data_IF_280530790282
#
_entry.id   IF_280530790282
#
_cell.length_a   1.000
_cell.length_b   1.000
_cell.length_c   1.000
_cell.angle_alpha   90.00
_cell.angle_beta   90.00
_cell.angle_gamma   90.00
#
_symmetry.space_group_name_H-M   'P 1'
#
loop_
_entity.id
_entity.type
_entity.pdbx_description
1 polymer ?
#
# COMPACT_ATOMS: atom_id res chain seq x y z
N UNK A 1 17.78 4.87 24.34
CA UNK A 1 18.27 5.58 25.65
C UNK A 1 18.51 7.09 25.34
N UNK A 2 17.51 8.50 25.88
CA UNK A 2 16.86 9.09 25.75
C UNK A 2 17.46 10.05 24.36
N UNK A 3 18.67 10.70 24.56
CA UNK A 3 19.59 10.82 23.50
C UNK A 3 19.32 9.95 21.88
N UNK A 4 18.93 8.68 22.19
CA UNK A 4 18.64 8.22 21.01
C UNK A 4 17.66 7.88 20.38
N UNK A 5 16.63 7.63 21.43
CA UNK A 5 15.08 8.23 21.16
C UNK A 5 14.56 9.36 20.53
N UNK A 6 15.29 10.67 21.19
CA UNK A 6 15.33 11.91 20.22
C UNK A 6 15.73 12.27 18.85
N UNK A 7 16.59 11.23 18.88
CA UNK A 7 17.41 11.41 17.09
C UNK A 7 16.50 10.35 16.67
N UNK A 8 16.27 9.28 16.81
CA UNK A 8 15.37 8.50 15.98
C UNK A 8 13.95 9.15 15.50
N UNK A 9 14.01 9.60 16.75
CA UNK A 9 12.32 10.72 16.41
C UNK A 9 12.15 11.41 15.23
N UNK A 10 13.43 12.25 15.32
CA UNK A 10 13.86 13.68 14.26
C UNK A 10 13.77 13.14 12.93
N UNK A 11 15.15 11.91 12.88
CA UNK A 11 15.07 11.37 11.75
C UNK A 11 13.68 10.58 11.17
N UNK A 12 13.29 9.95 11.72
CA UNK A 12 11.48 9.33 11.48
C UNK A 12 10.62 10.89 10.81
N UNK A 13 10.97 12.02 11.48
CA UNK A 13 9.91 13.35 11.05
C UNK A 13 10.39 13.34 9.76
N UNK A 14 11.96 13.70 9.77
CA UNK A 14 12.64 13.91 8.48
C UNK A 14 12.22 13.25 7.26
N UNK A 15 12.31 11.94 7.72
CA UNK A 15 11.99 10.86 6.91
C UNK A 15 10.12 10.94 5.87
N UNK A 16 9.23 11.14 7.09
CA UNK A 16 7.94 11.18 6.85
C UNK A 16 7.96 12.18 5.93
N UNK A 17 8.57 13.66 6.07
CA UNK A 17 8.94 14.66 5.16
C UNK A 17 8.91 14.57 3.77
N UNK A 18 9.96 13.72 3.79
CA UNK A 18 10.72 13.45 2.36
C UNK A 18 9.99 12.59 1.37
N UNK A 19 9.13 11.61 2.08
CA UNK A 19 8.17 10.72 2.28
C UNK A 19 6.74 11.52 1.31
N UNK A 20 6.33 12.48 1.57
CA UNK A 20 5.13 13.08 1.01
C UNK A 20 4.77 13.33 -0.40
N UNK A 21 5.81 13.48 -1.06
CA UNK A 21 5.55 13.55 -2.64
C UNK A 21 5.55 12.60 -3.06
N UNK A 22 6.13 11.29 -2.45
CA UNK A 22 5.83 9.93 -2.81
C UNK A 22 4.44 9.48 -2.58
N UNK A 23 4.06 10.07 -1.51
CA UNK A 23 2.72 9.34 -0.60
C UNK A 23 1.35 9.91 -1.93
N UNK A 24 1.78 11.30 -2.24
CA UNK A 24 1.12 11.74 -3.12
C UNK A 24 0.90 11.41 -4.69
N UNK A 25 2.45 11.03 -5.07
CA UNK A 25 1.92 10.25 -6.46
C UNK A 25 1.45 8.90 -6.35
N UNK A 26 1.81 8.26 -5.03
CA UNK A 26 0.92 7.18 -5.30
C UNK A 26 -0.69 7.44 -4.81
N UNK A 27 -1.07 8.44 -3.92
CA UNK A 27 -2.45 8.54 -3.88
C UNK A 27 -3.39 8.68 -5.46
N UNK A 28 -2.66 9.65 -6.29
CA UNK A 28 -2.83 10.03 -7.48
C UNK A 28 -2.95 8.30 -8.33
N UNK A 29 -1.91 7.76 -8.23
CA UNK A 29 -1.99 6.31 -8.92
C UNK A 29 -2.83 5.57 -8.65
N UNK A 30 -3.12 5.48 -7.56
CA UNK A 30 -4.21 4.32 -6.90
C UNK A 30 -5.59 5.35 -6.20
N UNK A 31 -5.86 6.48 -7.06
CA UNK A 31 -6.93 6.72 -6.25
C UNK A 31 -8.29 6.37 -6.70
N UNK A 32 -8.14 5.48 -7.44
CA UNK A 32 -9.89 4.15 -7.87
C UNK A 32 -9.69 2.72 -7.15
N UNK A 33 -8.34 2.65 -6.71
CA UNK A 33 -8.23 1.58 -5.44
C UNK A 33 -7.86 1.86 -3.83
N UNK A 34 -7.21 3.17 -3.71
CA UNK A 34 -7.18 3.23 -2.62
C UNK A 34 -7.48 4.37 -1.56
N UNK A 35 -8.23 4.53 -0.79
CA UNK A 35 -8.86 5.46 -0.26
C UNK A 35 -7.86 6.73 0.19
N UNK A 36 -6.80 6.43 0.77
CA UNK A 36 -5.59 7.19 1.44
C UNK A 36 -4.34 6.57 1.17
N UNK A 37 -3.36 7.36 1.36
CA UNK A 37 -1.69 6.70 1.52
C UNK A 37 -1.21 6.90 2.34
N UNK A 38 -0.53 6.52 3.44
CA UNK A 38 0.49 6.69 4.32
C UNK A 38 1.53 5.86 4.56
N UNK A 39 2.27 6.60 5.75
CA UNK A 39 3.71 6.40 6.30
C UNK A 39 3.52 4.69 7.39
N UNK A 40 3.97 4.06 7.45
CA UNK A 40 3.83 3.14 8.64
C UNK A 40 5.14 2.73 9.17
N UNK A 41 5.31 2.62 10.62
CA UNK A 41 6.63 2.01 11.19
C UNK A 41 6.28 0.82 11.93
N UNK A 42 5.35 -0.01 11.58
CA UNK A 42 4.39 -1.29 12.12
C UNK A 42 4.85 -2.21 10.86
N UNK A 43 5.89 -2.38 9.58
CA UNK A 43 6.31 -3.01 9.15
C UNK A 43 7.78 -3.47 8.99
N UNK A 44 7.86 -4.92 9.19
CA UNK A 44 9.36 -5.02 8.99
C UNK A 44 9.68 -5.17 7.57
N UNK A 45 9.57 -6.17 7.55
CA UNK A 45 9.36 -7.33 6.09
C UNK A 45 8.90 -6.83 4.32
N UNK A 46 7.92 -6.39 5.00
CA UNK A 46 6.79 -5.97 3.86
C UNK A 46 6.86 -4.43 3.64
N UNK A 47 7.13 -4.25 2.20
CA UNK A 47 6.92 -3.22 1.56
C UNK A 47 5.61 -2.25 1.97
N UNK A 48 3.96 -3.07 2.03
CA UNK A 48 3.00 -2.40 2.39
C UNK A 48 2.15 -2.96 3.07
N UNK A 49 0.84 -2.62 3.44
CA UNK A 49 -0.25 -3.30 3.97
C UNK A 49 -1.82 -2.21 3.56
N UNK A 50 -2.92 -2.69 3.82
CA UNK A 50 -3.95 -2.08 3.41
C UNK A 50 -4.80 -2.20 5.08
N UNK A 51 -5.27 -1.16 5.20
CA UNK A 51 -6.03 -0.71 6.87
C UNK A 51 -7.47 -0.38 6.49
N UNK A 52 -8.44 -0.85 6.88
CA UNK A 52 -10.01 -0.69 6.72
C UNK A 52 -9.99 0.85 7.67
N UNK A 53 -10.75 1.86 7.39
CA UNK A 53 -11.46 2.61 8.62
C UNK A 53 -11.87 1.90 9.64
N UNK A 54 -11.84 2.04 10.92
CA UNK A 54 -12.17 1.89 12.14
C UNK A 54 -13.92 1.36 11.92
N UNK A 55 -14.64 2.40 11.00
CA UNK A 55 -16.51 2.02 10.27
C UNK A 55 -16.56 1.12 9.18
N UNK A 56 -15.28 0.95 8.97
CA UNK A 56 -15.35 0.50 7.42
C UNK A 56 -15.81 -1.10 7.71
N UNK A 57 -16.62 -1.93 6.54
CA UNK A 57 -16.26 -3.26 6.68
C UNK A 57 -15.25 -3.61 6.15
N UNK A 58 -14.65 -4.75 6.94
CA UNK A 58 -12.74 -5.45 6.80
C UNK A 58 -13.47 -6.29 5.73
N UNK A 59 -12.13 -6.14 4.98
CA UNK A 59 -11.79 -6.65 3.58
C UNK A 59 -12.40 -8.19 3.29
N UNK A 60 -12.41 -9.04 4.33
CA UNK A 60 -12.60 -10.63 4.78
C UNK A 60 -14.14 -10.57 4.84
N UNK A 61 -14.63 -9.45 5.18
CA UNK A 61 -16.05 -9.81 5.81
C UNK A 61 -17.04 -9.20 4.28
N UNK A 62 -16.57 -8.14 3.41
CA UNK A 62 -16.65 -7.98 2.48
C UNK A 62 -16.61 -8.87 1.24
N UNK A 63 -15.64 -9.92 1.40
CA UNK A 63 -15.32 -10.85 0.90
C UNK A 63 -16.38 -12.18 0.73
N UNK A 64 -16.96 -12.07 2.10
CA UNK A 64 -17.82 -13.52 2.54
C UNK A 64 -19.22 -12.81 1.62
N UNK A 65 -19.66 -11.84 2.05
CA UNK A 65 -20.62 -11.22 1.55
C UNK A 65 -20.94 -11.39 -0.16
N UNK A 66 -19.92 -11.28 -0.38
CA UNK A 66 -19.96 -10.81 -2.29
C UNK A 66 -20.16 -12.32 -2.58
N UNK A 67 -19.17 -13.56 -1.95
CA UNK A 67 -19.41 -15.06 -1.80
C UNK A 67 -20.78 -15.93 -1.69
N UNK A 68 -21.18 -14.76 -1.05
CA UNK A 68 -22.48 -15.83 -0.38
C UNK A 68 -23.77 -14.56 -1.34
N UNK A 69 -23.34 -13.95 -2.27
CA UNK A 69 -24.10 -13.82 -3.31
C UNK A 69 -24.72 -12.08 -3.51
N UNK A 70 -24.29 -11.64 -1.78
CA UNK A 70 -25.03 -10.48 -1.22
C UNK A 70 -23.96 -9.15 -1.79
N UNK A 71 -24.77 -8.11 -1.90
CA UNK A 71 -23.97 -6.51 -2.34
C UNK A 71 -22.78 -6.01 -1.16
N UNK A 72 -21.66 -6.23 -1.35
CA UNK A 72 -20.77 -5.63 -0.26
C UNK A 72 -20.43 -4.10 -0.54
N UNK A 73 -20.63 -3.30 0.54
CA UNK A 73 -20.33 -1.94 0.42
C UNK A 73 -18.65 -2.01 -0.60
N UNK A 74 -18.62 -1.01 -1.67
CA UNK A 74 -17.23 -0.62 -1.95
C UNK A 74 -17.10 0.32 -1.00
N UNK A 75 -15.79 -0.04 -0.23
CA UNK A 75 -14.94 0.36 0.31
C UNK A 75 -13.77 -0.25 0.27
N UNK A 76 -12.73 1.30 0.09
CA UNK A 76 -11.42 1.24 -0.55
C UNK A 76 -10.57 1.30 0.93
N UNK A 77 -9.30 0.68 0.74
CA UNK A 77 -8.78 0.87 1.91
C UNK A 77 -7.41 2.11 1.72
N UNK A 78 -6.98 2.22 3.03
CA UNK A 78 -5.71 3.25 3.09
C UNK A 78 -4.86 1.95 2.89
N UNK A 79 -3.92 2.58 1.88
CA UNK A 79 -2.68 1.83 2.09
C UNK A 79 -1.74 2.54 2.58
N UNK A 80 -0.70 1.59 3.63
CA UNK A 80 0.16 1.89 4.73
C UNK A 80 1.41 1.53 3.96
N UNK A 81 2.33 2.33 3.67
CA UNK A 81 3.23 2.00 2.85
C UNK A 81 4.71 1.68 4.23
N UNK A 82 5.55 1.15 3.86
CA UNK A 82 6.73 0.55 4.89
C UNK A 82 8.16 1.74 3.72
N UNK A 83 8.62 3.11 4.75
CA UNK A 83 9.39 4.08 4.23
C UNK A 83 10.71 3.51 3.93
N UNK A 84 11.20 2.27 4.86
CA UNK A 84 12.41 1.64 4.99
C UNK A 84 12.85 0.89 3.97
N UNK A 85 11.72 0.15 3.28
CA UNK A 85 11.84 -1.07 2.57
C UNK A 85 12.09 -0.70 1.50
N UNK A 86 13.18 -1.84 0.33
CA UNK A 86 13.85 -1.12 -0.47
C UNK A 86 13.06 -1.31 -1.97
N UNK A 87 11.85 -1.66 -1.86
CA UNK A 87 10.85 -1.65 -2.81
C UNK A 87 10.32 -0.34 -3.13
N UNK A 88 10.08 -0.02 -2.09
CA UNK A 88 9.44 1.32 -1.17
C UNK A 88 10.29 2.82 -1.66
N UNK A 89 11.45 2.56 -1.72
CA UNK A 89 12.56 3.84 -1.76
C UNK A 89 12.64 3.59 -3.05
N UNK A 90 12.89 2.37 -4.03
CA UNK A 90 12.88 2.17 -5.38
C UNK A 90 11.79 2.93 -6.31
N UNK A 91 10.17 3.18 -5.85
CA UNK A 91 9.68 4.04 -6.49
C UNK A 91 9.65 5.33 -6.60
N UNK A 92 10.65 5.73 -5.86
CA UNK A 92 11.10 7.36 -6.49
C UNK A 92 11.68 7.33 -7.06
N UNK A 93 11.28 8.06 -8.54
CA UNK A 93 12.40 8.04 -9.95
C UNK A 93 12.33 6.89 -10.81
N UNK A 94 11.37 5.76 -10.22
CA UNK A 94 11.02 4.54 -11.48
C UNK A 94 10.16 5.15 -12.23
N UNK A 95 10.80 4.77 -13.87
CA UNK A 95 10.17 4.98 -15.04
C UNK A 95 8.52 4.68 -15.25
N UNK A 96 8.51 3.16 -14.48
CA UNK A 96 7.43 1.83 -14.66
C UNK A 96 6.36 2.55 -12.54
N UNK A 97 6.89 3.70 -12.74
CA UNK A 97 6.18 4.31 -11.59
C UNK A 97 4.78 3.72 -11.03
N UNK A 98 4.06 3.63 -12.21
CA UNK A 98 2.97 3.39 -12.07
C UNK A 98 2.01 1.80 -12.23
N UNK A 99 3.05 1.14 -12.71
CA UNK A 99 2.82 0.14 -12.58
C UNK A 99 3.52 -0.90 -11.42
N UNK A 100 4.20 0.07 -11.37
CA UNK A 100 5.32 -0.84 -9.64
C UNK A 100 3.91 0.26 -8.66
N UNK A 101 3.30 0.71 -8.46
CA UNK A 101 2.26 1.07 -7.61
C UNK A 101 1.08 0.34 -7.56
N UNK A 102 0.51 0.11 -8.68
CA UNK A 102 -0.52 -0.93 -8.49
C UNK A 102 0.17 -2.53 -7.92
N UNK A 103 1.55 -2.94 -8.06
CA UNK A 103 2.14 -4.11 -7.98
C UNK A 103 1.87 -3.83 -6.44
N UNK A 104 2.71 -3.19 -6.13
CA UNK A 104 2.60 -2.42 -4.39
C UNK A 104 1.31 -2.85 -3.75
N UNK A 105 0.39 -2.40 -4.09
CA UNK A 105 -1.10 -2.66 -3.94
C UNK A 105 -1.64 -3.96 -3.80
N UNK A 106 -1.62 -4.58 -5.03
CA UNK A 106 -1.98 -5.68 -4.99
C UNK A 106 -1.22 -7.19 -4.12
N UNK A 107 0.32 -6.61 -4.23
CA UNK A 107 0.83 -7.50 -3.13
C UNK A 107 -0.01 -7.49 -2.02
N UNK A 108 0.01 -5.86 -0.93
CA UNK A 108 -0.74 -5.79 -0.02
C UNK A 108 -1.96 -6.76 0.10
N UNK A 109 -2.68 -6.29 -1.11
CA UNK A 109 -3.95 -6.98 -0.86
C UNK A 109 -4.13 -8.73 -0.97
N UNK A 110 -3.06 -9.19 -1.49
CA UNK A 110 -2.49 -10.64 -1.51
C UNK A 110 -1.78 -11.23 -0.10
N UNK A 111 -1.60 -10.02 0.39
CA UNK A 111 -0.58 -10.24 1.62
C UNK A 111 -1.90 -10.87 2.53
N UNK A 112 -3.10 -9.88 2.90
CA UNK A 112 -4.56 -9.74 3.63
C UNK A 112 -4.88 -11.24 3.13
N UNK A 113 -4.72 -12.16 2.16
CA UNK A 113 -5.47 -13.30 2.00
C UNK A 113 -6.41 -12.46 0.34
N UNK A 114 -6.62 -11.15 0.22
CA UNK A 114 -7.13 -10.69 -1.11
C UNK A 114 -6.97 -11.25 -2.18
N UNK A 115 -7.81 -10.85 -2.67
CA UNK A 115 -7.39 -11.14 -4.55
C UNK A 115 -7.69 -9.79 -5.54
N UNK A 116 -6.67 -9.44 -6.40
CA UNK A 116 -6.54 -8.20 -6.83
C UNK A 116 -8.24 -8.43 -7.88
N UNK A 117 -8.74 -7.31 -8.27
CA UNK A 117 -9.93 -7.11 -9.27
C UNK A 117 -9.88 -7.40 -10.21
N UNK A 118 -8.49 -7.50 -10.98
CA UNK A 118 -7.83 -8.40 -12.74
C UNK A 118 -6.77 -8.88 -12.42
N UNK A 119 -6.41 -9.73 -11.79
CA UNK A 119 -5.08 -10.80 -11.65
C UNK A 119 -4.23 -11.36 -12.62
N UNK A 120 -5.05 -11.16 -13.75
CA UNK A 120 -4.51 -11.08 -14.88
C UNK A 120 -3.39 -10.22 -15.33
N UNK A 121 -4.27 -8.80 -15.21
CA UNK A 121 -3.54 -7.48 -14.87
C UNK A 121 -2.22 -7.28 -14.43
N UNK A 122 -2.60 -7.89 -12.81
CA UNK A 122 -1.29 -7.91 -12.06
C UNK A 122 0.00 -8.93 -12.99
N UNK A 123 -0.47 -9.87 -12.77
CA UNK A 123 0.44 -11.11 -13.46
C UNK A 123 1.31 -10.14 -14.91
N UNK A 124 0.85 -9.46 -15.21
CA UNK A 124 1.16 -9.00 -16.96
C UNK A 124 1.93 -7.63 -16.58
N UNK A 125 1.82 -7.08 -15.38
CA UNK A 125 2.84 -5.89 -15.01
C UNK A 125 4.03 -6.32 -14.35
N UNK A 126 3.81 -7.30 -13.62
CA UNK A 126 5.08 -8.57 -12.56
C UNK A 126 6.10 -8.89 -14.01
N UNK A 127 5.55 -9.44 -14.55
CA UNK A 127 6.34 -9.74 -16.06
C UNK A 127 6.86 -8.98 -16.49
N UNK A 128 6.25 -7.86 -16.91
CA UNK A 128 6.70 -6.75 -17.86
C UNK A 128 7.73 -6.11 -17.29
N UNK A 129 8.24 -5.98 -15.94
CA UNK A 129 9.04 -5.61 -14.94
C UNK A 129 10.54 -6.77 -14.83
N UNK A 130 10.27 -8.26 -14.73
CA UNK A 130 11.01 -9.08 -14.62
C UNK A 130 11.79 -9.62 -16.13
N UNK A 131 11.17 -9.38 -17.71
CA UNK A 131 11.52 -8.88 -18.93
C UNK A 131 12.77 -8.16 -18.69
#
# INVERSE_FOLDING_TARGET
>A
GKLQDEAEKKAAEEAAEAFKPLLAKLKDALKDKAEDVRVTSRLVDSPACLVVQDDGMSTQLARMLKQAGQSAPESKPVLEVNPEHPLVKKLDGSVHFHDLAHILFDQALLAEGGLPDDPAAYVRRVNALLA
#
